data_IF_595340113881
#
_entry.id   IF_595340113881
#
_cell.length_a   1.000
_cell.length_b   1.000
_cell.length_c   1.000
_cell.angle_alpha   90.00
_cell.angle_beta   90.00
_cell.angle_gamma   90.00
#
_symmetry.space_group_name_H-M   'P 1'
#
loop_
_entity.id
_entity.type
_entity.pdbx_description
1 polymer ?
#
# COMPACT_ATOMS: atom_id res chain seq x y z
N UNK A 1 13.32 6.77 20.37
CA UNK A 1 12.67 8.01 18.71
C UNK A 1 11.78 6.92 18.14
N UNK A 2 10.42 6.61 18.00
CA UNK A 2 9.65 5.78 17.12
C UNK A 2 10.17 5.74 15.93
N UNK A 3 10.35 4.91 15.30
CA UNK A 3 10.47 4.19 13.53
C UNK A 3 9.76 5.00 12.57
N UNK A 4 8.56 5.39 13.25
CA UNK A 4 7.40 6.28 12.17
C UNK A 4 6.58 7.08 13.00
N UNK A 5 6.52 7.94 12.10
CA UNK A 5 5.11 9.18 12.83
C UNK A 5 3.85 8.78 12.63
N UNK A 6 2.95 9.86 13.23
CA UNK A 6 1.62 9.60 13.13
C UNK A 6 1.08 10.14 11.54
N UNK A 7 1.93 10.93 11.26
CA UNK A 7 1.66 10.98 9.32
C UNK A 7 1.90 9.94 8.55
N UNK A 8 2.66 9.15 8.78
CA UNK A 8 2.81 7.65 8.03
C UNK A 8 1.77 6.91 8.49
N UNK A 9 0.87 6.36 9.42
CA UNK A 9 0.14 5.93 9.95
C UNK A 9 -1.23 7.22 9.12
N UNK A 10 -1.39 7.70 9.30
CA UNK A 10 -2.70 8.43 8.51
C UNK A 10 -2.16 8.36 7.09
N UNK A 11 -0.68 8.28 6.58
CA UNK A 11 -0.74 7.86 4.97
C UNK A 11 -1.09 6.78 4.38
N UNK A 12 -0.73 5.90 5.31
CA UNK A 12 -1.22 4.46 5.20
C UNK A 12 -2.25 4.20 5.07
N UNK A 13 -3.06 4.70 5.81
CA UNK A 13 -4.84 4.72 6.05
C UNK A 13 -5.35 5.48 5.03
N UNK A 14 -4.98 6.38 4.29
CA UNK A 14 -5.40 7.03 2.82
C UNK A 14 -5.22 6.20 2.11
N UNK A 15 -3.96 5.54 1.50
CA UNK A 15 -3.75 4.30 0.92
C UNK A 15 -4.83 3.38 1.14
N UNK A 16 -5.04 2.92 2.31
CA UNK A 16 -6.19 1.72 2.19
C UNK A 16 -7.59 2.01 1.78
N UNK A 17 -7.57 3.06 2.30
CA UNK A 17 -8.87 3.77 1.34
C UNK A 17 -9.31 3.98 -0.26
N UNK A 18 -7.69 3.44 -0.52
CA UNK A 18 -7.88 3.76 -2.25
C UNK A 18 -7.81 2.11 -3.19
N UNK A 19 -7.17 1.48 -2.15
CA UNK A 19 -6.72 -0.08 -1.90
C UNK A 19 -7.87 -1.09 -1.82
N UNK A 20 -9.31 -0.60 -2.02
CA UNK A 20 -10.71 -1.48 -1.88
C UNK A 20 -10.88 -0.87 -3.80
N UNK A 21 -10.45 -0.36 -4.21
CA UNK A 21 -11.14 0.57 -5.54
C UNK A 21 -9.84 0.43 -6.69
N UNK A 22 -8.87 -0.09 -6.18
CA UNK A 22 -7.29 -0.18 -6.72
C UNK A 22 -6.34 -0.91 -6.73
N UNK A 23 -6.79 -2.24 -7.53
CA UNK A 23 -5.98 -2.90 -7.15
C UNK A 23 -4.06 -2.74 -7.04
N UNK A 24 -3.68 -2.25 -7.54
CA UNK A 24 -2.37 -1.91 -7.73
C UNK A 24 -1.67 -0.84 -6.41
N UNK A 25 -2.36 0.03 -5.94
CA UNK A 25 -2.27 0.03 -4.91
C UNK A 25 -2.16 -1.13 -3.55
N UNK A 26 -3.66 -1.65 -3.15
CA UNK A 26 -4.01 -3.00 -2.94
C UNK A 26 -2.15 -3.25 -2.84
N UNK A 27 -1.76 -3.84 -4.03
CA UNK A 27 -0.45 -4.45 -3.95
C UNK A 27 0.57 -4.24 -3.84
N UNK A 28 1.13 -2.50 -3.67
CA UNK A 28 1.69 -2.11 -3.13
C UNK A 28 1.85 -2.33 -1.39
N UNK A 29 0.53 -1.75 -0.94
CA UNK A 29 0.48 -1.56 0.58
C UNK A 29 0.84 -3.38 0.98
N UNK A 30 0.36 -4.49 -0.18
CA UNK A 30 0.61 -5.94 0.29
C UNK A 30 2.11 -5.91 0.22
N UNK A 31 2.80 -5.39 -0.81
CA UNK A 31 4.20 -5.72 -1.28
C UNK A 31 5.09 -5.25 0.08
N UNK A 32 4.84 -4.21 0.54
CA UNK A 32 5.08 -3.70 1.86
C UNK A 32 4.94 -3.94 2.94
N UNK A 33 4.12 -4.89 2.76
CA UNK A 33 3.69 -5.83 4.40
C UNK A 33 3.92 -7.26 4.30
N UNK A 34 4.51 -7.62 2.89
CA UNK A 34 5.10 -9.14 2.75
C UNK A 34 5.40 -8.96 1.08
N UNK A 35 6.96 -9.10 1.18
CA UNK A 35 7.10 -9.54 -0.45
C UNK A 35 7.26 -10.31 -1.84
N UNK A 36 6.34 -11.37 -0.79
CA UNK A 36 5.36 -12.15 -1.96
C UNK A 36 4.71 -11.75 -2.59
N UNK A 37 3.96 -10.78 -2.50
CA UNK A 37 3.21 -9.65 -3.03
C UNK A 37 4.02 -8.80 -4.50
N UNK A 38 3.72 -9.47 -5.72
CA UNK A 38 4.36 -8.26 -6.62
C UNK A 38 3.38 -7.05 -6.85
N UNK A 39 4.09 -5.95 -6.44
CA UNK A 39 3.61 -4.65 -7.07
C UNK A 39 4.28 -4.38 -8.28
N UNK A 40 3.63 -3.75 -9.21
CA UNK A 40 3.67 -2.99 -10.43
C UNK A 40 4.02 -1.17 -10.34
N UNK A 41 5.53 -1.06 -9.61
CA UNK A 41 5.39 0.03 -9.33
C UNK A 41 4.86 1.58 -10.37
N UNK A 42 5.46 1.35 -11.65
CA UNK A 42 4.92 2.07 -12.80
C UNK A 42 3.93 2.20 -13.08
N UNK A 43 2.99 1.43 -12.57
CA UNK A 43 1.85 1.85 -12.67
C UNK A 43 1.15 3.02 -11.40
N UNK A 44 2.18 2.31 -10.17
CA UNK A 44 1.54 3.44 -9.00
C UNK A 44 2.05 4.75 -9.13
N UNK A 45 3.34 4.62 -9.82
CA UNK A 45 3.79 6.38 -10.06
C UNK A 45 3.35 6.79 -10.86
N UNK A 46 2.99 6.73 -12.06
CA UNK A 46 2.32 7.00 -13.28
C UNK A 46 0.83 7.07 -12.71
N UNK A 47 -0.38 6.64 -12.11
CA UNK A 47 -0.89 7.20 -11.40
C UNK A 47 -1.07 8.56 -10.00
N UNK A 48 0.00 7.83 -9.34
CA UNK A 48 0.26 9.61 -8.49
C UNK A 48 0.71 10.66 -9.26
N UNK A 49 1.26 10.52 -10.44
CA UNK A 49 1.51 11.18 -11.10
C UNK A 49 0.52 12.29 -12.22
N UNK A 50 -0.37 11.10 -12.44
CA UNK A 50 -1.78 11.72 -12.87
C UNK A 50 -3.33 12.15 -11.91
N UNK A 51 -2.71 11.99 -10.72
CA UNK A 51 -4.02 12.70 -10.34
C UNK A 51 -4.23 13.96 -9.78
N UNK A 52 -4.32 14.55 -11.02
CA UNK A 52 -4.90 16.06 -11.41
C UNK A 52 -4.13 17.04 -10.25
N UNK A 53 -2.86 16.82 -9.37
CA UNK A 53 -2.22 18.25 -8.92
C UNK A 53 -2.31 17.10 -7.23
N UNK A 54 -3.13 16.79 -6.99
CA UNK A 54 -3.41 15.76 -5.42
C UNK A 54 -1.88 15.47 -4.86
N UNK A 55 -1.23 16.38 -4.59
CA UNK A 55 0.52 16.29 -3.98
C UNK A 55 0.18 15.23 -2.98
N UNK A 56 -1.08 14.90 -1.86
CA UNK A 56 -1.74 14.31 -1.01
C UNK A 56 -1.06 12.64 -1.54
N UNK A 57 -1.56 11.97 -2.03
CA UNK A 57 -1.54 10.80 -2.75
C UNK A 57 -0.23 10.81 -2.83
N UNK A 58 0.22 11.69 -3.69
CA UNK A 58 2.14 11.40 -4.22
C UNK A 58 3.18 11.10 -2.74
N UNK A 59 2.59 12.50 -1.58
CA UNK A 59 3.32 12.18 -1.03
C UNK A 59 2.73 10.92 0.05
N UNK A 60 1.90 10.18 0.30
CA UNK A 60 1.11 9.32 0.84
C UNK A 60 2.40 7.68 0.28
N UNK A 61 2.28 7.93 -0.83
CA UNK A 61 3.18 6.72 -1.63
C UNK A 61 4.57 7.05 -1.48
N UNK A 62 5.56 7.99 -1.42
CA UNK A 62 6.45 8.33 -1.26
C UNK A 62 7.11 7.86 0.55
N UNK A 63 6.04 8.60 1.57
CA UNK A 63 6.26 7.81 2.65
C UNK A 63 6.06 6.78 3.07
N UNK A 64 5.71 5.81 2.10
CA UNK A 64 5.22 4.61 2.50
C UNK A 64 7.01 4.07 1.68
N UNK A 65 7.18 4.25 0.55
CA UNK A 65 8.52 3.89 -0.05
C UNK A 65 9.41 4.24 0.93
N UNK A 66 9.51 4.98 1.97
CA UNK A 66 10.40 5.71 2.93
C UNK A 66 10.07 4.76 4.06
N UNK A 67 9.27 4.09 4.43
CA UNK A 67 9.32 3.48 5.46
C UNK A 67 9.88 2.10 4.98
N UNK A 68 9.34 1.53 4.23
CA UNK A 68 10.05 -0.16 3.41
C UNK A 68 11.28 0.03 3.11
N UNK A 69 12.02 1.47 2.97
CA UNK A 69 13.94 1.50 2.96
C UNK A 69 14.04 1.06 4.30
N UNK A 70 13.64 1.98 5.64
CA UNK A 70 13.78 1.95 6.39
C UNK A 70 13.43 0.34 7.30
N UNK A 71 13.10 -0.53 6.75
CA UNK A 71 12.71 -1.84 7.24
C UNK A 71 11.06 -1.91 7.58
N UNK A 72 10.68 -0.25 7.69
CA UNK A 72 9.02 -0.46 8.19
C UNK A 72 7.94 -1.63 7.39
N UNK A 73 7.10 -2.31 8.00
CA UNK A 73 6.35 -3.01 7.19
C UNK A 73 4.95 -2.17 7.65
N UNK A 74 3.80 -2.21 6.61
CA UNK A 74 2.59 -1.57 6.87
C UNK A 74 2.08 -2.30 7.92
N UNK A 75 2.07 -3.22 8.40
CA UNK A 75 1.32 -3.60 9.41
C UNK A 75 1.58 -3.10 10.99
N UNK A 76 2.87 -3.04 10.74
CA UNK A 76 3.69 -2.15 12.16
C UNK A 76 2.21 -0.76 12.10
N UNK A 77 2.25 -0.24 11.02
CA UNK A 77 1.07 1.11 11.31
C UNK A 77 -0.50 0.99 11.52
N UNK A 78 -0.65 0.08 10.38
CA UNK A 78 -2.18 -0.89 11.15
C UNK A 78 -2.69 -1.70 10.78
N UNK A 79 -1.69 -3.00 11.72
CA UNK A 79 -2.12 -3.87 12.19
C UNK A 79 -2.26 -4.98 11.19
N UNK A 80 -1.66 -6.35 11.87
CA UNK A 80 -1.92 -7.29 11.39
C UNK A 80 -3.24 -7.89 10.37
N UNK A 81 -4.19 -7.79 11.48
CA UNK A 81 -5.55 -8.05 10.87
C UNK A 81 -5.96 -7.40 9.78
N UNK A 82 -5.74 -5.81 9.44
CA UNK A 82 -6.04 -5.36 8.52
C UNK A 82 -4.87 -5.56 7.04
N UNK A 83 -4.04 -6.09 7.18
CA UNK A 83 -3.14 -6.45 6.16
C UNK A 83 -3.77 -8.07 5.51
N UNK A 84 -3.87 -9.11 6.58
CA UNK A 84 -4.24 -9.95 6.14
C UNK A 84 -5.70 -10.53 5.98
N UNK A 85 -6.50 -9.23 6.11
CA UNK A 85 -7.89 -9.18 5.26
C UNK A 85 -7.80 -9.02 4.00
N UNK A 86 -6.57 -7.51 3.95
CA UNK A 86 -6.44 -7.38 2.63
C UNK A 86 -5.99 -8.35 1.64
N UNK A 87 -4.68 -9.24 2.14
CA UNK A 87 -3.96 -10.37 1.63
C UNK A 87 -4.99 -11.72 0.94
N UNK A 88 -5.92 -11.74 1.74
CA UNK A 88 -7.16 -12.87 1.84
C UNK A 88 -8.12 -12.38 0.67
N UNK A 89 -8.57 -10.91 0.67
CA UNK A 89 -9.50 -10.36 -0.68
C UNK A 89 -8.17 -10.76 -1.62
N UNK A 90 -7.10 -10.23 -2.47
CA UNK A 90 -7.05 -10.77 -2.81
C UNK A 90 -5.76 -11.46 -3.66
N UNK A 91 -5.43 -12.82 -2.51
CA UNK A 91 -5.79 -14.19 -2.94
C UNK A 91 -7.10 -14.79 -3.73
N UNK A 92 -8.66 -14.49 -3.05
CA UNK A 92 -9.29 -14.84 -3.78
C UNK A 92 -9.59 -14.03 -5.41
N UNK A 93 -9.56 -13.15 -5.55
CA UNK A 93 -9.57 -12.72 -6.44
C UNK A 93 -8.32 -13.39 -7.51
N UNK A 94 -7.13 -13.70 -7.52
CA UNK A 94 -6.04 -14.48 -8.46
C UNK A 94 -6.87 -15.77 -9.35
N UNK A 95 -7.72 -16.68 -7.44
CA UNK A 95 -8.13 -17.38 -7.98
C UNK A 95 -9.14 -17.29 -8.99
N UNK A 96 -10.47 -16.54 -9.05
CA UNK A 96 -11.19 -16.19 -9.54
C UNK A 96 -10.73 -16.08 -11.30
N UNK A 97 -9.59 -15.39 -11.38
CA UNK A 97 -8.71 -14.96 -12.54
C UNK A 97 -8.41 -16.35 -13.40
N UNK A 98 -7.65 -17.36 -12.47
CA UNK A 98 -6.91 -18.77 -12.66
C UNK A 98 -8.02 -19.79 -13.43
N UNK A 99 -9.31 -19.37 -12.89
CA UNK A 99 -10.52 -20.47 -13.19
C UNK A 99 -11.55 -20.12 -14.53
#
# INVERSE_FOLDING_TARGET
MSRFTIEDVEAVKRLLTHAKRKTFIRDFLLNAYNPWFSCDIRTLMCYSDGFGGDMTFQQDVYRVLALMVNGVETNELVGDEIMEALARERRAEDKERAG
#
